data_IF_465817461898
#
_entry.id   IF_465817461898
#
_cell.length_a   1.000
_cell.length_b   1.000
_cell.length_c   1.000
_cell.angle_alpha   90.00
_cell.angle_beta   90.00
_cell.angle_gamma   90.00
#
_symmetry.space_group_name_H-M   'P 1'
#
loop_
_entity.id
_entity.type
_entity.pdbx_description
1 polymer ?
#
# COMPACT_ATOMS: atom_id res chain seq x y z
N UNK A 1 24.71 -4.52 -3.30
CA UNK A 1 23.41 -5.21 -3.10
C UNK A 1 22.80 -4.88 -1.59
N UNK A 2 21.71 -5.40 -1.92
CA UNK A 2 20.85 -5.25 -0.81
C UNK A 2 20.22 -6.60 -0.49
N UNK A 3 19.89 -6.92 0.81
CA UNK A 3 19.20 -7.95 1.77
C UNK A 3 17.73 -7.98 1.75
N UNK A 4 17.22 -7.02 2.31
CA UNK A 4 16.27 -6.78 2.15
C UNK A 4 15.42 -5.36 1.05
N UNK A 5 13.96 -4.89 1.47
CA UNK A 5 13.86 -3.48 1.11
C UNK A 5 13.89 -2.80 1.63
N UNK A 6 14.70 -2.51 2.66
CA UNK A 6 14.90 -1.56 3.91
C UNK A 6 16.47 -0.79 3.47
N UNK A 7 17.00 -2.17 2.88
CA UNK A 7 18.50 -1.76 2.47
C UNK A 7 18.72 -0.95 1.61
N UNK A 8 17.29 -1.15 0.69
CA UNK A 8 17.32 0.13 -0.60
C UNK A 8 16.50 1.84 -0.09
N UNK A 9 16.87 2.43 -0.96
CA UNK A 9 17.08 4.15 -0.69
C UNK A 9 15.67 4.34 -1.43
N UNK A 10 14.75 5.05 -0.87
CA UNK A 10 13.16 5.45 -1.12
C UNK A 10 12.56 4.41 -0.81
N UNK A 11 11.76 3.99 -2.28
CA UNK A 11 10.51 3.03 -2.02
C UNK A 11 10.99 2.14 -2.56
N UNK A 12 12.29 2.20 -3.33
CA UNK A 12 13.10 0.80 -3.96
C UNK A 12 13.18 -0.55 -3.15
N UNK A 13 12.48 -1.83 -3.95
CA UNK A 13 12.14 -2.93 -3.31
C UNK A 13 13.78 -3.66 -3.82
N UNK A 14 14.02 -4.63 -3.20
CA UNK A 14 14.83 -5.60 -3.25
C UNK A 14 14.90 -6.83 -3.67
N UNK A 15 15.17 -6.82 -5.53
CA UNK A 15 14.53 -8.17 -6.05
C UNK A 15 15.90 -8.65 -6.36
N UNK A 16 15.76 -9.90 -6.83
CA UNK A 16 16.93 -11.03 -7.13
C UNK A 16 16.48 -10.60 -8.69
N UNK A 17 17.92 -10.40 -9.39
CA UNK A 17 18.52 -10.58 -10.60
C UNK A 17 18.73 -11.62 -11.24
N UNK A 18 19.05 -12.95 -10.56
CA UNK A 18 19.38 -13.91 -11.32
C UNK A 18 20.80 -14.72 -10.07
N UNK A 19 21.76 -13.14 -10.41
CA UNK A 19 23.11 -13.28 -9.44
C UNK A 19 23.22 -12.51 -8.19
N UNK A 20 22.29 -12.14 -7.79
CA UNK A 20 22.16 -11.84 -6.30
C UNK A 20 20.75 -10.76 -6.28
N UNK A 21 21.38 -9.78 -5.85
CA UNK A 21 19.79 -8.90 -5.48
C UNK A 21 20.25 -7.48 -5.45
N UNK A 22 19.28 -6.66 -6.46
CA UNK A 22 19.62 -5.24 -7.07
C UNK A 22 18.07 -4.52 -6.20
N UNK A 23 18.07 -2.81 -5.82
CA UNK A 23 17.40 -2.70 -5.70
C UNK A 23 16.75 -2.02 -7.05
N UNK A 24 15.18 -2.30 -7.22
CA UNK A 24 14.82 -1.59 -8.62
C UNK A 24 13.35 -1.33 -7.47
N UNK A 25 12.89 0.33 -8.66
CA UNK A 25 12.35 1.01 -8.30
C UNK A 25 11.05 -0.37 -8.61
N UNK A 26 9.64 -0.22 -7.64
CA UNK A 26 8.73 -0.93 -7.93
C UNK A 26 7.76 -0.63 -9.64
N UNK A 27 7.02 -1.74 -9.76
CA UNK A 27 6.39 -1.60 -10.98
C UNK A 27 5.35 -0.97 -10.59
N UNK A 28 4.74 -0.94 -9.53
CA UNK A 28 3.19 0.05 -9.04
C UNK A 28 3.80 1.23 -8.00
N UNK A 29 3.57 2.30 -8.00
CA UNK A 29 3.48 3.37 -6.72
C UNK A 29 3.16 2.60 -5.32
N UNK A 30 3.55 3.21 -4.32
CA UNK A 30 3.76 2.28 -3.18
C UNK A 30 1.64 2.59 -2.46
N UNK A 31 1.49 3.89 -3.53
CA UNK A 31 0.02 3.96 -2.92
C UNK A 31 -0.62 4.97 -3.93
N UNK A 32 -1.95 4.93 -4.24
CA UNK A 32 -2.33 5.61 -5.33
C UNK A 32 -2.23 7.22 -4.85
N UNK A 33 -2.48 8.33 -5.79
CA UNK A 33 -2.67 9.62 -5.34
C UNK A 33 -4.05 9.72 -4.52
N UNK A 34 -4.11 10.58 -3.48
CA UNK A 34 -5.12 11.00 -2.83
C UNK A 34 -5.09 10.75 -1.57
N UNK A 35 -5.78 11.06 -0.62
CA UNK A 35 -5.88 10.90 0.86
C UNK A 35 -7.22 10.20 1.25
N UNK A 36 -6.95 9.22 2.18
CA UNK A 36 -8.23 8.50 2.53
C UNK A 36 -8.96 9.68 3.79
N UNK A 37 -10.33 9.67 3.93
CA UNK A 37 -11.06 10.69 4.61
C UNK A 37 -11.00 10.40 6.20
N UNK A 38 -10.33 11.28 6.63
CA UNK A 38 -10.54 11.11 8.61
C UNK A 38 -11.54 10.91 8.89
N UNK A 39 -11.15 9.59 10.03
CA UNK A 39 -12.66 8.75 10.75
C UNK A 39 -12.73 10.06 11.77
N UNK A 40 -13.56 10.22 12.29
CA UNK A 40 -14.12 10.54 13.34
C UNK A 40 -13.80 9.95 14.65
N UNK A 41 -13.19 10.50 15.53
CA UNK A 41 -12.31 9.93 16.79
C UNK A 41 -14.34 8.49 17.61
N UNK A 42 -13.49 7.51 17.46
CA UNK A 42 -14.40 6.73 18.14
C UNK A 42 -15.49 6.02 17.57
N UNK A 43 -15.42 6.09 16.19
CA UNK A 43 -16.51 5.38 15.04
C UNK A 43 -15.50 4.28 14.42
N UNK A 44 -16.25 3.61 14.74
CA UNK A 44 -16.16 2.43 14.46
C UNK A 44 -16.94 1.86 13.32
N UNK A 45 -16.53 1.71 12.13
CA UNK A 45 -16.81 1.40 10.64
C UNK A 45 -17.15 0.02 11.03
N UNK A 46 -17.50 -0.59 9.74
CA UNK A 46 -17.97 -2.12 9.71
C UNK A 46 -16.56 -2.84 9.82
N UNK A 47 -16.74 -4.01 10.59
CA UNK A 47 -15.19 -5.19 10.45
C UNK A 47 -15.37 -5.96 9.22
N UNK A 48 -15.65 -4.98 7.72
CA UNK A 48 -15.20 -5.52 6.60
C UNK A 48 -13.67 -5.28 6.15
N UNK A 49 -12.77 -6.58 5.22
CA UNK A 49 -11.89 -6.00 4.81
C UNK A 49 -11.93 -7.11 3.34
N UNK A 50 -12.28 -5.70 2.65
CA UNK A 50 -12.54 -5.80 0.60
C UNK A 50 -11.69 -5.55 0.22
N UNK A 51 -10.35 -4.41 0.92
CA UNK A 51 -8.90 -4.41 0.38
C UNK A 51 -7.47 -4.57 1.60
N UNK A 52 -6.52 -4.96 0.83
CA UNK A 52 -5.70 -4.55 1.63
C UNK A 52 -4.66 -3.51 1.38
N UNK A 53 -4.32 -3.36 0.21
CA UNK A 53 -4.18 -2.01 -0.42
C UNK A 53 -4.74 -1.54 -1.63
N UNK A 54 -4.24 0.00 -2.07
CA UNK A 54 -4.75 0.83 -2.85
C UNK A 54 -5.28 0.21 -4.43
N UNK A 55 -4.42 -0.78 -4.26
CA UNK A 55 -4.18 -1.38 -5.99
C UNK A 55 -5.27 -2.75 -5.67
N UNK A 56 -5.47 -3.19 -4.66
CA UNK A 56 -7.01 -4.13 -4.63
C UNK A 56 -7.95 -3.47 -5.59
N UNK A 57 -8.21 -1.46 -5.41
CA UNK A 57 -9.61 -1.11 -5.66
C UNK A 57 -9.41 -0.87 -6.79
N UNK A 58 -10.41 -1.09 -7.84
CA UNK A 58 -10.68 -0.33 -9.19
C UNK A 58 -10.31 1.21 -8.84
N UNK A 59 -10.13 1.19 -10.39
CA UNK A 59 -9.64 2.79 -10.65
C UNK A 59 -8.73 3.59 -10.20
N UNK A 60 -9.06 5.14 -9.39
CA UNK A 60 -8.48 6.06 -8.92
C UNK A 60 -8.79 5.65 -6.90
N UNK A 61 -9.70 4.61 -6.80
CA UNK A 61 -10.03 3.97 -5.17
C UNK A 61 -9.10 3.50 -4.57
N UNK A 62 -8.84 4.91 -3.38
CA UNK A 62 -8.01 3.57 -2.36
C UNK A 62 -8.51 3.07 -1.54
N UNK A 63 -7.69 2.15 -0.57
CA UNK A 63 -8.33 1.34 0.23
C UNK A 63 -7.61 1.90 1.61
N UNK A 64 -9.20 2.35 2.28
CA UNK A 64 -9.08 3.07 3.39
C UNK A 64 -9.12 2.15 4.80
N UNK A 65 -8.66 2.68 5.98
CA UNK A 65 -9.32 2.08 6.70
C UNK A 65 -10.87 2.88 7.09
N UNK A 66 -11.37 1.93 7.72
CA UNK A 66 -12.93 2.38 8.78
C UNK A 66 -12.93 2.24 10.02
N UNK A 67 -11.58 2.19 10.41
CA UNK A 67 -12.01 1.79 12.42
C UNK A 67 -11.66 0.87 12.66
N UNK A 68 -12.09 -0.34 11.95
CA UNK A 68 -12.13 -1.55 12.03
C UNK A 68 -11.89 -2.92 10.68
N UNK A 69 -12.38 -2.13 9.86
CA UNK A 69 -12.30 -2.70 8.26
C UNK A 69 -11.21 -1.63 7.14
N UNK A 70 -11.37 -2.28 6.08
CA UNK A 70 -10.40 -1.23 5.27
C UNK A 70 -11.80 -1.52 3.99
N UNK A 71 -11.92 -0.16 3.08
CA UNK A 71 -12.84 -0.56 1.97
C UNK A 71 -12.09 0.62 1.16
N UNK A 72 -13.19 0.20 -0.23
CA UNK A 72 -12.36 1.14 -1.09
C UNK A 72 -13.20 2.40 -1.47
N UNK A 73 -12.47 3.34 -1.37
CA UNK A 73 -13.16 4.79 -1.39
C UNK A 73 -12.30 5.61 -1.79
N UNK A 74 -12.63 6.82 -2.62
CA UNK A 74 -12.20 7.59 -3.28
C UNK A 74 -11.51 8.56 -1.99
#
# INVERSE_FOLDING_TARGET
>A
MCSNDYDCPKDNKCCSNGCGHACKQPVRPLQKPGKCPALRKGVMGICVHLCKDDYDCPNDLKCCSTGCGHTCIN
#
